data_IF_840615664964
#
_entry.id   IF_840615664964
#
_cell.length_a   1.000
_cell.length_b   1.000
_cell.length_c   1.000
_cell.angle_alpha   90.00
_cell.angle_beta   90.00
_cell.angle_gamma   90.00
#
_symmetry.space_group_name_H-M   'P 1'
#
loop_
_entity.id
_entity.type
_entity.pdbx_description
1 polymer ?
#
# COMPACT_ATOMS: atom_id res chain seq x y z
N UNK A 1 0.89 4.44 29.15
CA UNK A 1 0.94 4.03 27.42
C UNK A 1 0.84 4.73 26.21
N UNK A 2 1.86 4.63 25.28
CA UNK A 2 1.40 5.33 24.10
C UNK A 2 1.63 4.19 22.89
N UNK A 3 0.98 3.83 21.89
CA UNK A 3 2.14 3.26 20.67
C UNK A 3 2.83 3.63 19.96
N UNK A 4 4.14 3.15 19.69
CA UNK A 4 4.90 4.54 18.45
C UNK A 4 4.81 3.43 17.06
N UNK A 5 4.29 3.60 16.54
CA UNK A 5 4.54 3.56 15.16
C UNK A 5 5.49 3.42 14.10
N UNK A 6 6.32 3.06 13.47
CA UNK A 6 7.59 3.23 12.36
C UNK A 6 6.33 3.33 10.94
N UNK A 7 6.99 4.55 10.42
CA UNK A 7 6.12 4.97 9.41
C UNK A 7 5.74 3.49 8.39
N UNK A 8 6.61 2.80 8.04
CA UNK A 8 7.09 1.74 7.40
C UNK A 8 5.71 0.93 7.97
N UNK A 9 5.66 0.60 8.76
CA UNK A 9 4.42 -0.29 9.71
C UNK A 9 2.74 0.39 9.55
N UNK A 10 2.67 2.02 9.48
CA UNK A 10 1.86 2.68 9.14
C UNK A 10 1.37 2.85 7.60
N UNK A 11 2.45 2.75 7.02
CA UNK A 11 2.51 2.52 5.47
C UNK A 11 1.48 1.26 4.88
N UNK A 12 2.28 -0.21 5.75
CA UNK A 12 1.30 -1.44 5.79
C UNK A 12 0.28 -1.40 5.88
N UNK A 13 -0.64 -1.15 6.60
CA UNK A 13 -1.54 -1.10 7.16
C UNK A 13 -2.78 0.11 5.96
N UNK A 14 -2.05 0.90 5.98
CA UNK A 14 -2.60 2.21 4.72
C UNK A 14 -2.98 1.23 3.24
N UNK A 15 -1.56 0.54 3.17
CA UNK A 15 -1.32 -0.13 1.56
C UNK A 15 -2.70 -0.99 1.30
N UNK A 16 -2.46 -2.14 2.19
CA UNK A 16 -3.30 -3.33 2.56
C UNK A 16 -4.78 -3.14 2.61
N UNK A 17 -4.95 -2.05 3.09
CA UNK A 17 -6.67 -1.89 3.39
C UNK A 17 -6.81 -1.07 2.19
N UNK A 18 -6.23 0.14 1.50
CA UNK A 18 -6.35 0.65 0.30
C UNK A 18 -6.79 -0.43 -0.97
N UNK A 19 -5.95 -1.44 -1.00
CA UNK A 19 -5.98 -2.77 -1.47
C UNK A 19 -6.92 -3.19 -1.88
N UNK A 20 -7.74 -3.21 -0.75
CA UNK A 20 -8.56 -4.13 -0.80
C UNK A 20 -10.08 -3.20 -0.90
N UNK A 21 -10.06 -2.08 -0.04
CA UNK A 21 -11.05 -0.58 -0.38
C UNK A 21 -10.40 -0.35 -1.56
N UNK A 22 -10.17 -0.50 -2.64
CA UNK A 22 -9.85 0.60 -3.69
C UNK A 22 -10.81 1.35 -4.39
N UNK A 23 -10.79 2.24 -4.34
CA UNK A 23 -12.08 3.43 -4.84
C UNK A 23 -12.37 2.91 -6.22
N UNK A 24 -11.39 2.51 -6.98
CA UNK A 24 -11.38 2.14 -8.61
C UNK A 24 -13.29 0.99 -8.61
N UNK A 25 -13.03 0.17 -7.17
CA UNK A 25 -14.28 -0.35 -6.83
C UNK A 25 -15.07 0.19 -6.26
N UNK A 26 -16.43 -0.10 -6.44
CA UNK A 26 -17.90 0.14 -5.56
C UNK A 26 -17.58 0.26 -4.43
N UNK A 27 -18.33 0.68 -3.38
CA UNK A 27 -17.71 1.30 -2.06
C UNK A 27 -18.64 -0.56 -1.62
N UNK A 28 -20.10 -0.94 -1.93
CA UNK A 28 -20.25 -2.06 -1.86
C UNK A 28 -19.28 -3.13 -1.94
N UNK A 29 -18.42 -2.92 -2.80
CA UNK A 29 -17.56 -4.22 -2.97
C UNK A 29 -15.82 -4.39 -2.28
N UNK A 30 -15.93 -3.39 -1.19
CA UNK A 30 -15.03 -3.10 -0.79
C UNK A 30 -15.02 -4.35 0.87
N UNK A 31 -13.44 -4.69 0.55
CA UNK A 31 -13.27 -5.73 1.71
C UNK A 31 -12.37 -5.40 3.21
N UNK A 32 -12.82 -5.75 3.92
CA UNK A 32 -11.92 -5.58 5.55
C UNK A 32 -10.64 -6.50 5.15
N UNK A 33 -9.34 -6.05 6.32
CA UNK A 33 -8.38 -6.16 5.83
C UNK A 33 -7.66 -6.89 6.66
N UNK A 34 -6.91 -7.48 7.28
CA UNK A 34 -6.47 -8.25 8.90
C UNK A 34 -5.24 -8.16 8.92
N UNK A 35 -4.85 -7.89 10.07
CA UNK A 35 -3.19 -8.04 10.25
C UNK A 35 -2.46 -8.16 11.75
N UNK A 36 -1.31 -8.47 11.73
CA UNK A 36 -0.83 -8.61 12.99
C UNK A 36 0.39 -7.17 13.27
N UNK A 37 0.97 -7.28 14.41
CA UNK A 37 1.57 -6.27 14.34
C UNK A 37 2.67 -6.80 15.98
N UNK A 38 4.26 -6.97 14.97
CA UNK A 38 5.25 -7.62 15.93
C UNK A 38 6.24 -6.32 16.30
N UNK A 39 6.62 -6.40 18.02
CA UNK A 39 7.57 -5.70 18.28
C UNK A 39 7.89 -6.23 19.78
N UNK A 40 8.35 -4.57 20.51
CA UNK A 40 8.44 -5.18 21.85
C UNK A 40 7.22 -3.73 22.86
N UNK A 41 7.87 -4.12 24.08
CA UNK A 41 7.05 -3.59 25.21
C UNK A 41 8.47 -3.02 25.85
N UNK A 42 8.00 -1.32 25.80
CA UNK A 42 9.41 -0.51 26.78
C UNK A 42 8.52 0.24 27.47
N UNK A 43 9.12 -0.17 28.80
CA UNK A 43 8.16 0.20 30.20
C UNK A 43 6.52 0.15 30.02
N UNK A 44 6.07 0.64 29.59
CA UNK A 44 4.64 0.55 29.72
C UNK A 44 3.96 1.25 28.21
N UNK A 45 4.68 1.47 27.37
CA UNK A 45 4.78 1.67 25.73
C UNK A 45 4.93 0.32 25.20
N UNK A 46 3.73 0.72 24.38
CA UNK A 46 4.28 -0.56 22.98
C UNK A 46 5.04 0.40 21.61
N UNK A 47 5.73 -0.30 21.31
CA UNK A 47 6.97 -0.35 20.37
C UNK A 47 6.79 -1.38 18.88
N UNK A 48 6.21 -0.68 18.10
CA UNK A 48 5.66 -1.56 16.80
C UNK A 48 6.80 -1.75 15.85
N UNK A 49 6.95 -3.14 15.77
CA UNK A 49 8.37 -2.68 14.82
C UNK A 49 8.32 -2.52 13.34
N UNK A 50 6.83 -4.34 12.93
CA UNK A 50 5.99 -3.81 11.82
C UNK A 50 4.78 -4.59 11.79
N UNK A 51 4.61 -4.08 10.82
CA UNK A 51 2.59 -4.38 10.84
C UNK A 51 2.60 -5.27 9.22
N UNK A 52 1.82 -6.56 9.38
CA UNK A 52 1.85 -7.25 8.44
C UNK A 52 0.42 -8.04 8.16
N UNK A 53 0.07 -7.44 7.19
CA UNK A 53 -1.22 -7.91 6.75
C UNK A 53 -1.34 -9.55 6.46
N UNK A 54 -2.12 -10.19 7.04
CA UNK A 54 -2.42 -11.61 7.03
C UNK A 54 -3.47 -12.32 5.83
N UNK A 55 -4.68 -11.62 6.10
CA UNK A 55 -5.67 -12.15 5.52
C UNK A 55 -6.88 -10.62 5.16
N UNK A 56 -7.46 -11.25 4.13
CA UNK A 56 -9.06 -10.27 3.93
C UNK A 56 -9.97 -10.92 4.17
N UNK A 57 -11.06 -10.65 3.97
CA UNK A 57 -12.77 -10.47 4.33
C UNK A 57 -12.83 -11.12 2.70
N UNK A 58 -13.47 -12.58 2.74
CA UNK A 58 -13.95 -13.02 1.37
C UNK A 58 -15.68 -13.04 1.59
N UNK A 59 -16.29 -13.01 0.42
CA UNK A 59 -17.59 -12.79 0.76
C UNK A 59 -18.28 -14.20 0.04
N UNK A 60 -18.64 -14.79 0.87
CA UNK A 60 -19.78 -16.46 0.54
C UNK A 60 -21.04 -15.64 0.80
N UNK A 61 -22.05 -16.65 -0.41
CA UNK A 61 -23.00 -16.53 -0.77
C UNK A 61 -24.08 -16.85 0.34
N UNK A 62 -23.21 -17.44 1.79
CA UNK A 62 -24.43 -17.88 2.80
C UNK A 62 -24.27 -17.29 3.87
N UNK A 63 -23.48 -16.56 3.44
CA UNK A 63 -22.87 -15.00 4.58
C UNK A 63 -23.48 -13.58 5.06
N UNK A 64 -24.62 -14.49 5.92
CA UNK A 64 -25.77 -13.07 6.31
C UNK A 64 -24.94 -11.89 6.96
N UNK A 65 -23.80 -12.21 7.68
CA UNK A 65 -22.88 -10.95 7.96
C UNK A 65 -21.71 -11.42 7.55
N UNK A 66 -20.92 -9.99 7.08
CA UNK A 66 -19.55 -10.13 7.58
C UNK A 66 -18.51 -11.43 8.02
N UNK A 67 -17.55 -12.26 7.41
CA UNK A 67 -16.79 -12.54 8.02
C UNK A 67 -15.51 -13.05 7.39
N UNK A 68 -14.45 -13.13 8.80
CA UNK A 68 -13.61 -13.31 7.97
C UNK A 68 -13.14 -14.73 8.65
N UNK A 69 -12.59 -16.03 7.44
CA UNK A 69 -12.44 -17.29 7.52
C UNK A 69 -10.65 -17.37 7.31
N UNK A 70 -10.14 -17.87 8.50
CA UNK A 70 -8.66 -18.08 8.82
C UNK A 70 -8.67 -19.53 7.61
N UNK A 71 -7.45 -19.27 6.86
CA UNK A 71 -7.03 -20.62 6.49
C UNK A 71 -5.75 -21.34 6.90
N UNK A 72 -5.43 -22.72 6.62
CA UNK A 72 -4.23 -23.13 6.93
C UNK A 72 -3.00 -22.16 6.86
N UNK A 73 -3.35 -21.75 5.54
CA UNK A 73 -1.62 -20.35 5.14
C UNK A 73 -1.44 -19.47 5.95
N UNK A 74 -2.94 -18.79 6.35
CA UNK A 74 -3.15 -17.61 7.10
C UNK A 74 -2.08 -17.98 8.83
N UNK A 75 -2.62 -19.46 9.09
CA UNK A 75 -2.38 -19.53 10.52
C UNK A 75 -0.59 -19.99 10.69
N UNK A 76 -0.18 -20.69 9.42
CA UNK A 76 1.20 -20.50 9.14
C UNK A 76 1.98 -19.16 8.80
N UNK A 77 1.47 -18.57 8.37
CA UNK A 77 1.99 -17.25 8.10
C UNK A 77 2.32 -16.48 9.79
N UNK A 78 0.92 -16.58 10.24
CA UNK A 78 1.36 -16.31 11.56
C UNK A 78 2.41 -16.76 12.52
N UNK A 79 2.34 -17.98 12.38
CA UNK A 79 3.29 -19.14 12.74
C UNK A 79 4.75 -18.28 12.59
N UNK A 80 5.15 -18.28 11.25
CA UNK A 80 6.58 -18.01 10.64
C UNK A 80 6.74 -16.40 11.29
N UNK A 81 5.72 -15.51 11.02
CA UNK A 81 5.87 -14.07 11.59
C UNK A 81 6.32 -14.04 12.88
N UNK A 82 5.87 -14.75 13.80
CA UNK A 82 5.97 -14.79 15.14
C UNK A 82 7.16 -15.42 15.85
N UNK A 83 7.69 -16.46 15.02
CA UNK A 83 9.25 -17.33 15.15
C UNK A 83 10.05 -16.08 14.40
N UNK A 84 10.30 -15.54 13.43
CA UNK A 84 10.96 -15.01 13.44
C UNK A 84 11.20 -13.59 14.15
N UNK A 85 10.60 -12.86 14.74
CA UNK A 85 10.37 -11.82 15.72
C UNK A 85 10.84 -11.94 17.07
N UNK A 86 10.45 -13.41 17.33
CA UNK A 86 10.75 -14.14 18.28
C UNK A 86 12.54 -14.29 18.59
N UNK A 87 13.47 -14.43 17.29
CA UNK A 87 14.23 -14.36 16.89
C UNK A 87 14.88 -13.31 16.98
N UNK A 88 14.31 -12.24 16.97
CA UNK A 88 14.88 -10.73 17.34
C UNK A 88 14.78 -10.47 18.53
N UNK A 89 14.04 -11.04 19.34
CA UNK A 89 13.52 -10.68 20.68
C UNK A 89 12.79 -9.49 20.52
N UNK A 90 11.71 -10.04 20.09
CA UNK A 90 10.36 -8.94 19.53
C UNK A 90 9.03 -10.23 19.77
N UNK A 91 8.15 -9.65 19.49
CA UNK A 91 6.66 -10.75 19.61
C UNK A 91 5.70 -10.16 19.30
N UNK A 92 4.47 -10.73 18.98
CA UNK A 92 3.19 -10.30 18.19
C UNK A 92 2.49 -9.51 19.66
N UNK A 93 2.98 -7.97 19.30
CA UNK A 93 2.05 -6.60 20.34
C UNK A 93 0.44 -6.71 19.96
N UNK A 94 -0.30 -6.85 19.32
CA UNK A 94 -1.24 -6.95 18.72
C UNK A 94 -1.74 -6.93 17.50
N UNK A 95 -3.15 -6.73 17.10
CA UNK A 95 -3.42 -6.92 16.04
C UNK A 95 -4.61 -5.51 15.34
N UNK A 96 -4.10 -5.69 13.82
CA UNK A 96 -5.21 -4.29 12.98
C UNK A 96 -5.75 -4.94 12.13
N UNK A 97 -7.15 -4.29 11.99
CA UNK A 97 -7.71 -4.70 10.89
C UNK A 97 -8.47 -3.48 10.29
N UNK A 98 -9.23 -3.51 9.17
CA UNK A 98 -10.20 -1.68 8.80
C UNK A 98 -11.11 -2.14 8.61
N UNK A 99 -11.90 -0.72 8.61
CA UNK A 99 -13.35 -0.94 8.71
C UNK A 99 -13.83 0.39 7.35
N UNK A 100 -13.62 -0.34 5.88
CA UNK A 100 -13.90 0.79 4.63
C UNK A 100 -15.39 0.80 5.05
N UNK A 101 -15.83 2.42 5.06
CA UNK A 101 -16.87 2.68 5.24
C UNK A 101 -18.16 2.09 5.98
N UNK A 102 -17.50 2.23 7.13
CA UNK A 102 -18.08 2.16 8.56
C UNK A 102 -17.08 3.00 9.18
N UNK A 103 -17.66 3.14 10.73
CA UNK A 103 -17.01 4.41 11.40
C UNK A 103 -16.15 3.36 12.28
N UNK A 104 -14.65 3.89 12.66
CA UNK A 104 -13.60 3.07 13.50
C UNK A 104 -14.11 3.14 14.60
N UNK A 105 -13.98 1.99 15.26
CA UNK A 105 -15.15 1.21 16.64
C UNK A 105 -14.87 0.18 17.17
N UNK A 106 -15.05 -0.78 17.55
CA UNK A 106 -14.79 -2.46 17.87
C UNK A 106 -15.95 -2.89 17.98
N UNK A 107 -16.30 -4.01 17.12
CA UNK A 107 -17.74 -4.52 17.06
C UNK A 107 -17.41 -5.87 18.09
N UNK A 108 -18.47 -6.52 18.47
CA UNK A 108 -17.89 -7.85 19.54
C UNK A 108 -17.22 -8.90 19.06
N UNK A 109 -17.08 -8.99 17.63
CA UNK A 109 -15.86 -10.04 17.45
C UNK A 109 -14.77 -9.26 17.86
N UNK A 110 -14.14 -7.91 17.34
CA UNK A 110 -13.09 -7.36 17.79
C UNK A 110 -12.82 -7.41 19.35
N UNK A 111 -13.94 -6.84 19.82
CA UNK A 111 -13.59 -7.20 21.45
C UNK A 111 -13.07 -8.69 21.35
N UNK A 112 -14.08 -9.73 21.25
CA UNK A 112 -13.02 -11.04 21.03
C UNK A 112 -12.12 -11.73 21.14
N UNK A 113 -11.94 -10.60 19.77
CA UNK A 113 -10.52 -11.47 19.17
C UNK A 113 -9.61 -9.79 20.15
N UNK A 114 -9.83 -8.84 20.47
CA UNK A 114 -8.96 -8.47 21.48
C UNK A 114 -8.39 -8.84 22.57
N UNK A 115 -9.64 -9.26 23.03
CA UNK A 115 -9.54 -10.25 24.43
C UNK A 115 -8.02 -11.49 24.27
N UNK A 116 -8.42 -12.57 23.57
CA UNK A 116 -7.43 -13.18 22.95
C UNK A 116 -6.12 -12.90 23.21
N UNK A 117 -5.75 -12.01 22.39
CA UNK A 117 -4.59 -11.16 22.33
C UNK A 117 -4.12 -10.91 23.97
N UNK A 118 -5.04 -9.70 24.49
CA UNK A 118 -4.83 -9.14 25.94
C UNK A 118 -4.57 -10.38 27.09
N UNK A 119 -5.47 -11.81 26.81
CA UNK A 119 -5.25 -12.42 27.69
C UNK A 119 -3.54 -12.82 27.86
N UNK A 120 -3.07 -13.10 26.49
CA UNK A 120 -2.07 -13.52 26.54
C UNK A 120 -0.55 -12.18 26.76
N UNK A 121 -0.82 -11.66 26.22
CA UNK A 121 -0.32 -9.82 26.50
C UNK A 121 -1.04 -9.38 26.89
N UNK A 122 -0.96 -8.47 28.39
CA UNK A 122 -1.87 -7.65 28.59
C UNK A 122 -1.79 -6.09 28.64
N UNK A 123 -0.65 -6.07 27.70
CA UNK A 123 -0.32 -4.78 26.88
C UNK A 123 -0.53 -4.85 25.18
N UNK A 124 -1.34 -5.89 24.78
CA UNK A 124 -1.48 -5.92 23.48
C UNK A 124 -2.72 -4.73 23.31
N UNK A 125 -2.68 -4.69 21.53
CA UNK A 125 -3.70 -3.37 21.20
C UNK A 125 -4.56 -4.25 20.21
N UNK A 126 -5.90 -3.04 20.14
CA UNK A 126 -6.19 -3.51 18.32
C UNK A 126 -6.21 -1.95 17.63
N UNK A 127 -5.70 -2.19 16.18
CA UNK A 127 -5.88 -0.76 15.33
C UNK A 127 -6.77 -0.91 14.59
N UNK A 128 -7.78 0.38 13.89
CA UNK A 128 -8.81 -0.26 13.49
C UNK A 128 -8.31 0.97 12.13
N UNK A 129 -8.43 0.93 11.29
CA UNK A 129 -8.20 2.11 9.98
C UNK A 129 -9.12 1.75 9.24
N UNK A 130 -9.86 2.96 8.68
CA UNK A 130 -10.80 3.56 7.78
C UNK A 130 -10.12 4.50 6.64
N UNK A 131 -9.71 3.78 5.27
CA UNK A 131 -9.44 4.95 4.68
C UNK A 131 -10.21 6.28 3.96
N UNK A 132 -11.01 5.72 3.98
CA UNK A 132 -12.39 7.20 4.52
C UNK A 132 -12.25 8.19 5.01
N UNK A 133 -12.10 7.64 6.06
CA UNK A 133 -11.81 8.42 7.71
C UNK A 133 -10.55 9.65 7.41
N UNK A 134 -9.30 9.13 6.76
CA UNK A 134 -8.21 9.25 6.08
C UNK A 134 -8.54 10.39 4.66
N UNK A 135 -8.75 9.60 3.60
CA UNK A 135 -8.83 10.90 2.41
C UNK A 135 -10.03 11.99 3.10
N UNK A 136 -10.91 11.70 3.52
CA UNK A 136 -11.93 12.81 3.83
C UNK A 136 -11.76 13.73 4.85
N UNK A 137 -10.82 13.59 5.96
CA UNK A 137 -10.92 13.44 7.39
C UNK A 137 -11.96 14.36 8.28
N UNK A 138 -12.70 12.83 8.00
CA UNK A 138 -14.18 12.68 8.79
C UNK A 138 -14.46 11.65 9.70
N UNK A 139 -15.48 11.61 10.75
CA UNK A 139 -16.25 10.90 11.40
C UNK A 139 -16.90 10.15 10.86
N UNK A 140 -16.93 8.75 10.13
CA UNK A 140 -18.04 8.11 9.96
C UNK A 140 -19.58 8.51 11.01
N UNK A 141 -21.04 8.86 10.59
CA UNK A 141 -22.11 8.66 11.63
C UNK A 141 -22.46 7.36 12.01
N UNK A 142 -22.57 7.32 13.42
CA UNK A 142 -23.21 6.19 13.79
C UNK A 142 -24.35 5.15 13.03
N UNK A 143 -25.67 6.62 12.46
CA UNK A 143 -27.11 6.11 12.58
C UNK A 143 -26.53 7.75 10.96
N UNK A 144 -27.47 7.10 10.17
CA UNK A 144 -27.89 7.44 8.83
C UNK A 144 -28.52 8.58 9.18
N UNK A 145 -27.74 10.42 9.34
CA UNK A 145 -28.72 11.51 9.96
C UNK A 145 -27.76 11.92 10.90
N UNK A 146 -27.26 11.36 11.82
CA UNK A 146 -25.99 11.94 12.58
C UNK A 146 -24.99 12.98 11.62
N UNK A 147 -24.64 14.18 12.61
CA UNK A 147 -23.91 14.91 11.84
C UNK A 147 -22.41 14.46 11.64
N UNK A 148 -21.76 14.44 10.16
CA UNK A 148 -20.47 14.05 9.92
C UNK A 148 -19.68 14.97 10.88
N UNK A 149 -18.32 14.63 11.70
CA UNK A 149 -17.58 15.10 12.66
C UNK A 149 -16.55 15.33 11.89
N UNK A 150 -15.93 16.89 11.46
CA UNK A 150 -14.75 17.10 10.57
C UNK A 150 -13.52 16.88 11.47
N UNK A 151 -12.60 16.06 10.92
CA UNK A 151 -11.36 15.79 11.93
C UNK A 151 -10.12 17.00 11.26
N UNK A 152 -9.25 16.59 11.75
CA UNK A 152 -8.04 17.84 11.60
C UNK A 152 -6.81 16.58 11.17
N UNK A 153 -6.02 16.56 10.38
CA UNK A 153 -4.62 15.90 10.73
C UNK A 153 -5.03 14.93 11.08
N UNK A 154 -6.24 13.81 10.87
CA UNK A 154 -6.44 12.18 11.72
C UNK A 154 -5.77 11.53 10.35
N UNK A 155 -5.31 10.22 11.08
CA UNK A 155 -4.49 9.09 9.90
C UNK A 155 -5.04 8.43 9.88
N UNK A 156 -6.39 8.29 9.57
CA UNK A 156 -7.55 7.63 9.10
C UNK A 156 -7.72 6.19 10.64
N UNK A 157 -7.12 6.35 11.63
CA UNK A 157 -7.24 4.91 12.51
C UNK A 157 -7.73 5.53 13.87
N UNK A 158 -7.93 5.01 14.82
CA UNK A 158 -8.03 4.76 16.25
C UNK A 158 -6.91 3.66 16.68
N UNK A 159 -6.50 3.55 17.65
CA UNK A 159 -5.96 2.43 18.48
C UNK A 159 -6.82 2.20 20.09
N UNK A 160 -7.46 0.82 20.33
CA UNK A 160 -8.25 0.27 21.37
C UNK A 160 -7.37 -0.52 22.55
N UNK A 161 -7.76 -0.73 23.25
CA UNK A 161 -7.66 -1.60 24.71
C UNK A 161 -8.88 -1.79 25.43
N UNK A 162 -9.11 -2.98 25.67
CA UNK A 162 -10.04 -3.66 26.52
C UNK A 162 -9.79 -3.39 28.33
N UNK A 163 -10.75 -2.36 29.03
CA UNK A 163 -10.81 -2.25 29.91
C UNK A 163 -10.17 -3.41 31.45
N UNK A 164 -10.77 -4.56 30.99
CA UNK A 164 -10.93 -5.46 31.86
C UNK A 164 -11.30 -6.63 31.12
N UNK A 165 -9.97 -7.43 31.03
CA UNK A 165 -10.40 -9.08 30.27
C UNK A 165 -11.18 -10.20 30.77
N UNK A 166 -10.93 -9.93 32.13
CA UNK A 166 -12.05 -10.80 32.97
C UNK A 166 -13.27 -10.76 33.10
N UNK A 167 -13.91 -9.96 32.44
CA UNK A 167 -15.29 -9.72 31.35
C UNK A 167 -15.85 -10.33 30.17
N UNK A 168 -15.10 -10.85 29.68
CA UNK A 168 -15.13 -11.23 28.74
C UNK A 168 -15.32 -10.55 27.52
N UNK A 169 -16.28 -11.19 26.79
CA UNK A 169 -16.93 -10.03 25.74
C UNK A 169 -17.84 -9.48 25.95
N UNK A 170 -17.81 -8.80 26.72
CA UNK A 170 -18.62 -7.44 27.88
C UNK A 170 -17.75 -6.95 28.49
N UNK A 171 -16.23 -6.68 27.92
CA UNK A 171 -15.05 -5.71 28.30
C UNK A 171 -15.05 -4.50 27.74
N UNK A 172 -15.58 -3.12 28.46
CA UNK A 172 -15.52 -2.06 27.75
C UNK A 172 -14.17 -1.91 27.25
N UNK A 173 -13.84 -0.91 26.40
CA UNK A 173 -12.48 -0.56 25.54
C UNK A 173 -12.93 1.03 25.84
N UNK A 174 -11.56 1.32 25.58
CA UNK A 174 -10.99 2.76 25.35
C UNK A 174 -9.89 2.95 24.30
N UNK A 175 -9.80 4.39 24.28
CA UNK A 175 -8.70 4.70 22.75
C UNK A 175 -7.48 4.85 23.61
N UNK A 176 -6.66 4.23 23.29
CA UNK A 176 -5.34 5.04 23.65
C UNK A 176 -4.37 5.55 22.72
N UNK A 177 -3.24 6.71 23.04
CA UNK A 177 -2.65 7.24 22.79
C UNK A 177 -1.62 6.30 21.65
N UNK A 178 -1.09 7.38 20.47
CA UNK A 178 0.13 6.75 19.70
C UNK A 178 1.26 7.81 18.86
N UNK A 179 1.89 7.83 18.86
CA UNK A 179 2.97 8.34 17.66
C UNK A 179 3.22 7.30 16.73
N UNK A 180 3.06 8.53 15.25
CA UNK A 180 3.82 8.13 14.06
C UNK A 180 4.60 8.36 13.48
N UNK A 181 5.96 7.88 13.41
CA UNK A 181 7.38 8.14 13.37
C UNK A 181 7.70 8.64 12.24
N UNK A 182 8.83 9.18 11.78
CA UNK A 182 8.99 9.56 10.34
C UNK A 182 8.45 10.57 10.00
N UNK A 183 7.80 11.63 10.42
CA UNK A 183 7.29 12.67 9.87
C UNK A 183 7.51 13.72 10.60
N UNK A 184 7.32 14.70 10.01
CA UNK A 184 7.96 16.22 10.85
C UNK A 184 7.16 16.78 11.14
N UNK A 185 5.72 16.91 11.02
CA UNK A 185 4.09 17.20 11.31
C UNK A 185 3.41 16.20 10.88
N UNK A 186 2.39 16.53 11.96
CA UNK A 186 0.73 15.69 11.02
C UNK A 186 0.19 16.14 9.93
N UNK A 187 0.55 17.40 9.35
CA UNK A 187 0.07 18.02 8.18
C UNK A 187 0.66 17.41 6.98
N UNK A 188 2.10 17.31 7.22
CA UNK A 188 3.22 16.03 6.18
C UNK A 188 2.70 14.85 6.27
N UNK A 189 2.15 14.19 7.42
CA UNK A 189 1.89 12.74 7.60
C UNK A 189 0.66 12.57 6.54
N UNK A 190 -0.32 13.51 6.69
CA UNK A 190 -1.70 13.61 6.21
C UNK A 190 -1.65 13.71 4.25
N UNK A 191 -0.78 14.52 4.37
CA UNK A 191 -0.29 14.91 2.92
C UNK A 191 0.32 13.45 1.75
N UNK A 192 1.40 13.68 2.75
CA UNK A 192 2.00 12.22 2.53
C UNK A 192 1.60 11.18 2.09
N UNK A 193 0.69 11.01 3.11
CA UNK A 193 -0.10 9.32 3.34
C UNK A 193 -1.43 9.34 1.99
N UNK A 194 -2.05 10.73 1.57
CA UNK A 194 -2.98 10.70 0.90
C UNK A 194 -2.30 10.48 -0.66
N UNK A 195 -1.30 11.17 -0.89
CA UNK A 195 -0.46 10.97 -2.23
C UNK A 195 -0.06 9.41 -2.30
N UNK A 196 0.43 8.92 -1.25
CA UNK A 196 0.80 7.06 -0.77
C UNK A 196 -0.67 6.29 -1.47
N UNK A 197 -1.64 7.02 -0.59
CA UNK A 197 -3.03 6.34 -1.05
C UNK A 197 -3.38 6.22 -2.58
N UNK A 198 -2.80 7.56 -4.08
CA UNK A 198 -3.13 7.52 -4.55
C UNK A 198 -2.25 6.42 -5.68
N UNK A 199 -1.04 6.21 -5.44
CA UNK A 199 -0.24 5.58 -5.99
C UNK A 199 -1.02 4.12 -5.44
N UNK A 200 -1.52 3.77 -4.27
CA UNK A 200 -1.81 2.18 -4.29
C UNK A 200 -2.73 1.94 -4.56
N UNK A 201 -3.94 2.81 -5.12
CA UNK A 201 -5.06 3.06 -5.80
C UNK A 201 -4.71 2.77 -6.85
N UNK A 202 -3.63 2.82 -7.82
CA UNK A 202 -3.24 3.12 -9.23
C UNK A 202 -2.00 2.06 -9.31
N UNK A 203 -1.04 1.54 -8.64
CA UNK A 203 -0.33 0.35 -9.04
C UNK A 203 -0.60 -0.49 -7.56
N UNK A 204 -1.31 -0.66 -7.04
CA UNK A 204 -1.83 -2.02 -6.04
C UNK A 204 -2.26 -2.26 -6.35
N UNK A 205 -2.63 -3.74 -7.61
CA UNK A 205 -3.53 -3.95 -7.35
C UNK A 205 -4.29 -5.43 -6.34
N UNK A 206 -5.57 -5.77 -6.35
CA UNK A 206 -6.35 -6.58 -5.72
C UNK A 206 -6.00 -7.78 -6.24
N UNK A 207 -6.37 -7.97 -7.49
CA UNK A 207 -6.87 -9.00 -8.21
C UNK A 207 -6.40 -9.26 -9.67
N UNK A 208 -5.94 -10.24 -10.09
CA UNK A 208 -5.47 -10.06 -11.47
C UNK A 208 -4.12 -9.45 -11.68
N UNK A 209 -2.85 -9.42 -10.63
CA UNK A 209 -1.60 -8.87 -10.51
C UNK A 209 -0.97 -8.92 -11.64
N UNK A 210 -0.53 -10.37 -11.76
CA UNK A 210 0.41 -10.11 -13.19
C UNK A 210 0.07 -9.72 -14.55
N UNK A 211 -1.09 -9.89 -14.58
CA UNK A 211 -2.33 -9.17 -16.11
C UNK A 211 -1.96 -7.73 -16.06
N UNK A 212 -2.35 -7.02 -14.69
CA UNK A 212 -2.32 -5.51 -15.00
C UNK A 212 -1.24 -5.18 -14.54
N UNK A 213 -0.29 -5.56 -14.08
CA UNK A 213 1.41 -5.31 -14.24
C UNK A 213 1.82 -5.51 -15.83
N UNK A 214 1.76 -6.69 -16.31
CA UNK A 214 2.20 -6.93 -17.79
C UNK A 214 1.38 -5.59 -18.63
N UNK A 215 -0.16 -5.03 -18.57
CA UNK A 215 -0.52 -4.15 -19.10
C UNK A 215 0.20 -2.84 -18.70
N UNK A 216 0.57 -2.23 -17.53
CA UNK A 216 1.28 -1.48 -17.18
C UNK A 216 2.82 -1.53 -17.85
N UNK A 217 3.10 -2.29 -18.02
CA UNK A 217 5.19 -2.30 -18.41
C UNK A 217 4.70 -2.09 -20.06
N UNK A 218 3.69 -3.21 -20.88
CA UNK A 218 3.99 -3.40 -22.07
C UNK A 218 3.10 -1.77 -22.62
N UNK A 219 2.95 -1.13 -21.84
CA UNK A 219 1.80 -0.30 -22.73
C UNK A 219 3.25 1.11 -22.43
N UNK A 220 3.85 1.36 -21.67
CA UNK A 220 5.45 1.72 -21.24
C UNK A 220 5.71 1.77 -22.10
N UNK A 221 6.33 0.34 -22.65
CA UNK A 221 7.85 0.00 -23.68
C UNK A 221 6.78 0.34 -24.96
N UNK A 222 5.24 -0.21 -25.38
CA UNK A 222 5.01 0.13 -26.61
C UNK A 222 4.99 2.05 -26.70
N UNK A 223 5.16 2.89 -25.81
CA UNK A 223 4.94 4.47 -25.78
C UNK A 223 6.46 4.80 -25.95
N UNK A 224 7.62 4.12 -25.38
CA UNK A 224 8.78 4.56 -25.76
C UNK A 224 9.26 3.83 -26.59
N UNK A 225 8.86 2.88 -27.52
CA UNK A 225 9.25 2.65 -29.12
C UNK A 225 8.50 3.80 -30.10
N UNK A 226 7.43 3.70 -29.83
CA UNK A 226 6.41 4.63 -30.55
C UNK A 226 7.50 6.02 -30.59
N UNK A 227 7.50 6.62 -29.28
CA UNK A 227 8.51 8.04 -29.05
C UNK A 227 9.63 7.65 -30.16
N UNK A 228 10.52 7.05 -29.80
CA UNK A 228 11.84 6.58 -30.95
C UNK A 228 11.59 6.42 -32.20
N UNK A 229 10.51 5.56 -32.91
CA UNK A 229 10.42 5.73 -34.42
C UNK A 229 10.10 6.93 -34.65
N UNK A 230 9.17 8.16 -34.21
CA UNK A 230 8.65 9.30 -34.17
C UNK A 230 9.62 9.93 -34.14
N UNK A 231 10.90 9.79 -33.16
CA UNK A 231 12.12 11.01 -33.58
C UNK A 231 12.88 11.05 -35.08
N UNK A 232 13.09 9.16 -35.24
CA UNK A 232 13.60 8.99 -36.64
C UNK A 232 13.19 9.43 -37.53
N UNK A 233 11.66 9.35 -37.67
CA UNK A 233 10.67 9.98 -39.14
C UNK A 233 10.52 11.18 -39.17
N UNK A 234 10.95 11.96 -37.73
CA UNK A 234 10.96 13.39 -38.19
C UNK A 234 12.19 14.01 -38.57
N UNK A 235 13.33 12.93 -37.99
CA UNK A 235 14.64 13.43 -38.55
C UNK A 235 15.01 12.83 -40.04
N UNK A 236 14.79 12.05 -40.56
CA UNK A 236 14.68 11.83 -41.93
C UNK A 236 13.51 12.61 -42.64
N UNK A 237 12.49 13.12 -41.86
CA UNK A 237 11.51 14.36 -42.53
C UNK A 237 12.35 16.14 -42.62
N UNK A 238 13.18 16.01 -42.11
CA UNK A 238 13.90 17.29 -41.73
C UNK A 238 14.65 17.03 -43.05
N UNK A 239 16.00 16.34 -42.88
CA UNK A 239 16.83 16.06 -43.68
C UNK A 239 16.21 16.01 -45.34
N UNK A 240 15.09 15.29 -45.48
CA UNK A 240 14.31 15.45 -46.89
C UNK A 240 13.58 16.38 -47.36
N UNK A 241 13.25 17.50 -47.13
CA UNK A 241 12.74 18.75 -46.60
C UNK A 241 14.25 19.71 -46.94
N UNK A 242 15.44 19.68 -46.67
CA UNK A 242 16.90 20.46 -46.89
C UNK A 242 16.50 21.15 -45.15
N UNK A 243 16.09 21.00 -44.27
CA UNK A 243 16.62 20.91 -43.25
C UNK A 243 16.89 20.36 -42.21
N UNK A 244 18.48 19.81 -42.91
CA UNK A 244 19.29 19.05 -42.12
C UNK A 244 19.83 19.85 -40.70
N UNK A 245 20.41 21.15 -41.00
CA UNK A 245 20.93 22.19 -40.03
C UNK A 245 19.97 21.67 -38.74
N UNK A 246 19.05 21.72 -38.72
CA UNK A 246 17.68 21.58 -37.44
C UNK A 246 17.54 20.38 -36.42
N UNK A 247 18.64 18.91 -37.32
CA UNK A 247 17.92 17.67 -36.82
C UNK A 247 19.23 17.48 -35.35
N UNK A 248 20.36 18.09 -35.18
CA UNK A 248 20.61 18.24 -34.44
C UNK A 248 20.25 18.52 -32.74
N UNK A 249 19.54 20.32 -33.06
CA UNK A 249 18.82 20.88 -32.11
C UNK A 249 17.89 19.64 -31.34
N UNK A 250 17.08 19.91 -32.78
CA UNK A 250 15.35 18.27 -32.46
C UNK A 250 16.15 17.16 -31.68
N UNK A 251 16.61 16.35 -32.42
CA UNK A 251 17.39 15.46 -31.49
C UNK A 251 17.64 15.37 -30.13
N UNK A 252 18.51 16.72 -30.34
CA UNK A 252 19.05 16.77 -28.21
C UNK A 252 17.73 17.11 -27.19
N UNK A 253 16.44 17.65 -28.21
CA UNK A 253 15.06 18.46 -26.74
C UNK A 253 14.66 17.27 -26.97
N UNK A 254 14.09 16.21 -28.21
CA UNK A 254 13.45 14.90 -27.70
C UNK A 254 13.89 14.02 -27.36
N UNK A 255 15.71 13.74 -26.92
CA UNK A 255 16.28 13.14 -26.14
C UNK A 255 15.64 13.61 -24.80
N UNK A 256 15.50 14.92 -24.68
CA UNK A 256 15.30 15.29 -22.85
C UNK A 256 13.75 14.63 -22.98
N UNK A 257 13.04 14.66 -23.59
CA UNK A 257 11.22 14.36 -23.42
C UNK A 257 11.24 12.85 -23.43
N UNK A 258 12.22 11.84 -24.02
CA UNK A 258 12.40 10.72 -24.13
C UNK A 258 13.06 10.14 -22.41
N UNK A 259 13.98 11.07 -21.63
CA UNK A 259 14.21 10.36 -21.02
C UNK A 259 13.19 11.07 -19.62
N UNK A 260 12.72 12.62 -19.91
CA UNK A 260 11.90 12.84 -18.93
C UNK A 260 10.77 11.73 -18.62
N UNK A 261 10.21 10.96 -20.13
CA UNK A 261 8.92 9.62 -19.86
C UNK A 261 9.65 8.65 -19.32
N UNK A 262 10.90 8.16 -19.74
CA UNK A 262 11.78 7.31 -18.76
C UNK A 262 11.88 7.09 -17.16
N UNK A 263 12.32 8.53 -16.21
CA UNK A 263 12.23 9.13 -15.24
C UNK A 263 10.92 8.81 -14.47
N UNK A 264 9.76 9.14 -15.17
CA UNK A 264 8.28 9.03 -14.62
C UNK A 264 7.97 7.94 -14.73
N UNK A 265 8.85 6.95 -15.36
CA UNK A 265 8.01 5.37 -15.75
C UNK A 265 8.81 4.60 -14.53
N UNK A 266 9.86 4.77 -14.41
CA UNK A 266 10.77 4.31 -13.22
C UNK A 266 10.19 4.75 -11.85
N UNK A 267 9.73 6.09 -11.75
CA UNK A 267 8.89 6.17 -10.76
C UNK A 267 7.72 5.36 -10.14
N UNK A 268 7.13 4.83 -11.38
CA UNK A 268 6.25 4.16 -11.31
C UNK A 268 6.59 2.40 -10.96
N UNK A 269 7.21 2.69 -11.58
CA UNK A 269 8.03 0.89 -11.47
C UNK A 269 8.52 0.42 -10.06
N UNK A 270 9.14 1.65 -9.01
CA UNK A 270 9.81 1.92 -7.87
C UNK A 270 8.64 1.72 -7.25
N UNK A 271 7.16 1.94 -7.77
CA UNK A 271 6.01 2.35 -6.72
C UNK A 271 5.59 0.71 -6.55
N UNK A 272 5.98 0.10 -7.58
CA UNK A 272 5.22 -1.61 -7.71
C UNK A 272 6.37 -2.11 -7.25
N UNK A 273 7.57 -2.51 -7.00
CA UNK A 273 8.24 -2.76 -5.99
C UNK A 273 8.05 -2.46 -4.71
N UNK A 274 7.99 -1.18 -4.38
CA UNK A 274 7.66 -0.61 -2.94
C UNK A 274 6.20 -1.24 -2.31
N UNK A 275 5.55 -1.44 -2.88
CA UNK A 275 3.90 -2.29 -2.62
C UNK A 275 3.87 -3.97 -2.57
N UNK A 276 5.23 -4.96 -3.05
CA UNK A 276 5.37 -5.73 -2.65
C UNK A 276 5.51 -6.16 -1.25
N UNK A 277 5.84 -5.31 -0.71
CA UNK A 277 6.45 -4.96 0.93
C UNK A 277 5.12 -5.44 1.54
N UNK A 278 3.73 -4.87 0.84
CA UNK A 278 2.47 -5.02 1.35
C UNK A 278 1.51 -5.84 0.99
N UNK A 279 2.39 -7.05 0.14
CA UNK A 279 1.47 -7.78 -0.09
C UNK A 279 1.33 -9.04 1.33
N UNK A 280 -0.17 -9.72 1.87
CA UNK A 280 -0.40 -10.35 2.87
C UNK A 280 0.44 -11.38 2.19
N UNK A 281 1.52 -11.76 3.55
CA UNK A 281 2.73 -12.90 4.19
C UNK A 281 2.34 -13.86 3.10
N UNK A 282 0.93 -14.55 2.85
CA UNK A 282 1.34 -15.86 2.16
C UNK A 282 1.58 -15.73 0.66
N UNK A 283 1.15 -14.06 -0.07
CA UNK A 283 1.68 -13.94 -1.00
C UNK A 283 2.44 -13.57 -1.57
N UNK A 284 3.56 -13.60 -0.77
CA UNK A 284 4.84 -13.23 -1.21
C UNK A 284 5.49 -14.28 -2.28
N UNK A 285 5.67 -15.30 -1.52
CA UNK A 285 6.51 -16.41 -1.99
C UNK A 285 5.87 -16.69 -3.80
N UNK A 286 4.55 -16.53 -4.02
CA UNK A 286 3.81 -16.98 -5.17
C UNK A 286 4.04 -15.73 -6.13
N UNK A 287 4.29 -14.55 -5.38
CA UNK A 287 3.90 -13.65 -6.63
C UNK A 287 4.73 -12.63 -6.81
N UNK A 288 5.65 -12.24 -5.71
CA UNK A 288 7.16 -11.40 -6.01
C UNK A 288 7.94 -11.96 -6.91
N UNK A 289 8.47 -13.05 -7.21
CA UNK A 289 9.20 -13.33 -8.41
C UNK A 289 8.36 -13.15 -10.09
N UNK A 290 7.42 -13.22 -9.84
CA UNK A 290 6.81 -12.87 -10.73
C UNK A 290 6.20 -11.56 -11.36
N UNK A 291 6.11 -10.75 -10.58
CA UNK A 291 5.93 -9.41 -10.42
C UNK A 291 7.57 -8.74 -10.89
N UNK A 292 8.59 -9.73 -10.35
CA UNK A 292 10.31 -9.36 -10.91
C UNK A 292 10.63 -9.33 -11.88
N UNK A 293 10.11 -10.35 -12.93
CA UNK A 293 10.23 -10.84 -14.43
C UNK A 293 9.13 -9.61 -14.76
N UNK A 294 7.96 -9.45 -14.31
CA UNK A 294 7.63 -8.24 -15.36
C UNK A 294 8.25 -7.15 -15.18
N UNK A 295 8.56 -6.37 -14.28
CA UNK A 295 9.48 -5.58 -14.57
C UNK A 295 10.29 -5.43 -14.75
N UNK A 296 11.63 -6.22 -15.02
CA UNK A 296 12.91 -6.91 -15.70
C UNK A 296 12.86 -6.42 -16.83
N UNK A 297 11.64 -6.41 -18.03
CA UNK A 297 11.04 -6.43 -19.09
C UNK A 297 11.40 -4.61 -19.40
N UNK A 298 10.82 -3.97 -18.30
CA UNK A 298 11.42 -2.28 -18.19
C UNK A 298 12.67 -2.00 -18.57
N UNK A 299 13.77 -3.04 -17.17
CA UNK A 299 14.89 -2.04 -17.27
C UNK A 299 15.44 -2.85 -18.73
N UNK A 300 15.43 -4.02 -19.56
CA UNK A 300 15.93 -4.51 -20.54
C UNK A 300 15.44 -3.52 -21.91
N UNK A 301 14.16 -3.17 -22.25
CA UNK A 301 13.61 -1.89 -23.04
C UNK A 301 14.62 -0.75 -22.55
N UNK A 302 15.25 -0.10 -21.78
CA UNK A 302 15.51 1.19 -21.18
C UNK A 302 17.09 0.93 -21.31
N UNK A 303 17.88 -0.09 -21.00
CA UNK A 303 19.33 -0.76 -20.99
C UNK A 303 20.04 0.00 -22.45
N UNK A 304 19.62 -0.01 -23.24
CA UNK A 304 20.18 0.37 -24.78
C UNK A 304 20.07 2.25 -25.05
N UNK A 305 19.19 2.63 -24.57
CA UNK A 305 18.04 4.04 -25.10
C UNK A 305 20.10 5.09 -25.22
N UNK A 306 20.42 5.00 -24.67
CA UNK A 306 21.94 5.54 -24.78
C UNK A 306 23.04 5.29 -26.22
N UNK A 307 22.88 3.83 -26.71
CA UNK A 307 23.07 3.82 -27.70
C UNK A 307 22.09 4.49 -29.02
N UNK A 308 21.19 3.95 -29.07
CA UNK A 308 20.24 4.07 -29.72
C UNK A 308 20.34 5.70 -30.31
N UNK A 309 20.32 6.97 -29.09
CA UNK A 309 20.52 7.82 -29.38
C UNK A 309 22.18 8.48 -29.98
N UNK A 310 22.77 7.45 -29.85
CA UNK A 310 24.27 7.84 -30.28
C UNK A 310 24.02 7.33 -31.42
N UNK A 311 23.32 6.21 -31.93
CA UNK A 311 22.89 5.84 -33.20
C UNK A 311 22.31 6.90 -34.34
N UNK A 312 21.42 7.48 -33.37
CA UNK A 312 20.44 8.38 -34.43
C UNK A 312 21.34 9.71 -34.66
N UNK A 313 22.19 10.33 -34.13
CA UNK A 313 23.48 11.01 -33.72
C UNK A 313 24.20 11.11 -35.00
N UNK A 314 24.27 9.61 -34.97
CA UNK A 314 25.67 9.41 -36.50
C UNK A 314 24.61 9.55 -37.69
N UNK A 315 23.63 8.86 -37.90
CA UNK A 315 22.87 8.82 -39.09
C UNK A 315 22.32 9.58 -39.31
N UNK A 316 21.98 11.03 -38.70
CA UNK A 316 20.91 11.93 -39.08
C UNK A 316 22.01 13.50 -38.94
N UNK A 317 22.85 13.70 -37.75
CA UNK A 317 23.90 14.72 -37.97
C UNK A 317 25.15 15.16 -38.50
#
# INVERSE_FOLDING_TARGET
>A
MTVRIPKKAYKAIVAASVRFANTRFPEDDWLEVYGIFTGKIEDDDVKISAAYPITHQVRKPEDIIDKVYWDTEDYESFSIIDDEAFSKGEFTVGWWHSHPGFKVMMSQLDVKTTLSYQQNNPKAISLVFNPTRLIRQIELPYKKGDPVIQLKNDPGFKIFRLDDVNKGIEASYHEIMYEIEGYESKEQLIKETQNFIINVTNFFPREHIFERYQNIIDKQINELESKLMGIESYLKTLINKGEAHRTKEVLEEQKKDVQQFVAQTYLSVENIKEFTDYLEFKEREKVIPGIQEILMRWDDATSDLDKRFKQMKKEYT
#
